data_IF_955597064947
#
_entry.id   IF_955597064947
#
_cell.length_a   1.000
_cell.length_b   1.000
_cell.length_c   1.000
_cell.angle_alpha   90.00
_cell.angle_beta   90.00
_cell.angle_gamma   90.00
#
_symmetry.space_group_name_H-M   'P 1'
#
loop_
_entity.id
_entity.type
_entity.pdbx_description
1 polymer ?
#
# COMPACT_ATOMS: atom_id res chain seq x y z
N UNK A 1 -11.83 6.21 19.22
CA UNK A 1 -11.18 7.64 18.29
C UNK A 1 -10.24 6.62 17.61
N UNK A 2 -10.29 6.24 16.12
CA UNK A 2 -9.54 6.00 15.72
C UNK A 2 -7.85 6.80 15.67
N UNK A 3 -6.91 6.27 15.83
CA UNK A 3 -6.03 7.18 16.03
C UNK A 3 -5.59 7.20 14.52
N UNK A 4 -5.28 9.01 14.49
CA UNK A 4 -4.77 9.19 13.38
C UNK A 4 -3.58 8.66 12.39
N UNK A 5 -3.11 8.11 11.21
CA UNK A 5 -1.90 7.71 11.04
C UNK A 5 -1.09 9.36 11.15
N UNK A 6 -0.34 9.08 11.57
CA UNK A 6 0.83 10.54 11.83
C UNK A 6 1.38 11.08 10.49
N UNK A 7 2.17 11.94 10.53
CA UNK A 7 2.50 12.63 9.51
C UNK A 7 3.11 11.53 8.36
N UNK A 8 3.12 11.70 6.96
CA UNK A 8 3.63 11.04 6.28
C UNK A 8 4.96 10.92 5.84
N UNK A 9 5.80 11.60 6.56
CA UNK A 9 7.24 11.95 6.53
C UNK A 9 7.81 12.25 7.84
N UNK A 10 8.37 11.05 8.65
CA UNK A 10 8.44 11.72 10.17
C UNK A 10 9.91 11.95 10.31
N UNK A 11 10.58 12.75 11.08
CA UNK A 11 11.98 13.02 11.01
C UNK A 11 12.85 12.28 10.49
N UNK A 12 13.28 11.11 10.50
CA UNK A 12 14.34 10.33 9.75
C UNK A 12 14.03 11.03 8.27
N UNK A 13 13.00 11.00 7.86
CA UNK A 13 12.48 11.49 6.44
C UNK A 13 12.94 12.50 5.68
N UNK A 14 12.81 13.42 7.05
CA UNK A 14 12.93 14.66 6.78
C UNK A 14 14.32 15.35 6.56
N UNK A 15 15.30 14.53 7.27
CA UNK A 15 16.81 14.78 7.72
C UNK A 15 17.04 14.45 5.85
N UNK A 16 17.17 13.32 5.45
CA UNK A 16 17.24 12.99 3.96
C UNK A 16 16.64 13.83 3.03
N UNK A 17 15.35 14.14 3.28
CA UNK A 17 14.84 15.13 2.41
C UNK A 17 15.73 16.79 2.35
N UNK A 18 16.45 16.65 3.28
CA UNK A 18 16.62 17.77 3.20
C UNK A 18 18.03 17.84 3.20
N UNK A 19 18.78 16.87 2.95
CA UNK A 19 19.73 16.32 2.43
C UNK A 19 19.84 15.94 1.08
N UNK A 20 18.81 15.75 0.70
CA UNK A 20 18.92 15.66 -1.05
C UNK A 20 18.34 16.64 -1.59
N UNK A 21 18.12 17.58 -1.28
CA UNK A 21 17.43 19.08 -1.40
C UNK A 21 15.56 18.37 -1.84
N UNK A 22 15.02 17.71 -1.50
CA UNK A 22 13.85 16.96 -1.83
C UNK A 22 12.52 17.40 -1.13
N UNK A 23 12.85 18.00 0.02
CA UNK A 23 11.57 18.65 1.31
C UNK A 23 10.80 19.14 0.44
N UNK A 24 10.57 20.10 -1.00
CA UNK A 24 9.78 20.93 -1.91
C UNK A 24 8.88 19.83 -2.23
N UNK A 25 9.54 18.71 -2.67
CA UNK A 25 9.43 17.77 -3.56
C UNK A 25 8.48 16.84 -2.90
N UNK A 26 8.66 15.96 -1.32
CA UNK A 26 8.09 15.92 -0.53
C UNK A 26 6.59 16.28 -0.08
N UNK A 27 7.00 17.72 0.06
CA UNK A 27 5.60 18.37 0.46
C UNK A 27 4.55 18.04 -0.56
N UNK A 28 5.46 18.58 -1.82
CA UNK A 28 4.38 18.70 -2.86
C UNK A 28 3.72 17.18 -2.56
N UNK A 29 4.55 16.00 -3.11
CA UNK A 29 3.93 14.51 -3.23
C UNK A 29 2.79 14.59 -1.68
N UNK A 30 3.10 14.63 -0.86
CA UNK A 30 1.94 14.52 0.40
C UNK A 30 1.10 15.23 0.30
N UNK A 31 0.60 16.38 -0.77
CA UNK A 31 -0.11 17.20 -0.70
C UNK A 31 -1.24 16.38 -1.63
N UNK A 32 -0.44 16.44 -2.71
CA UNK A 32 -0.89 15.44 -4.24
C UNK A 32 -1.46 14.54 -4.72
N UNK A 33 -1.05 13.61 -3.47
CA UNK A 33 -0.78 12.00 -3.63
C UNK A 33 -1.67 11.09 -2.66
N UNK A 34 -1.28 12.28 -1.62
CA UNK A 34 -1.95 11.31 -0.29
C UNK A 34 -3.60 12.05 -0.11
N UNK A 35 -4.46 10.94 -0.36
CA UNK A 35 -6.21 10.73 0.16
C UNK A 35 -6.29 10.08 1.40
N UNK A 36 -7.08 10.38 1.78
CA UNK A 36 -8.10 9.81 3.26
C UNK A 36 -9.20 8.88 3.01
N UNK A 37 -9.55 9.24 1.24
CA UNK A 37 -10.29 8.34 1.19
C UNK A 37 -9.97 7.58 -0.09
N UNK A 38 -10.61 6.28 -0.55
CA UNK A 38 -10.97 5.45 -1.85
C UNK A 38 -11.70 6.13 -3.07
N UNK A 39 -11.19 6.89 -4.17
CA UNK A 39 -12.02 7.04 -5.54
C UNK A 39 -12.48 5.86 -6.20
N UNK A 40 -13.41 6.02 -6.82
CA UNK A 40 -13.60 5.11 -7.74
C UNK A 40 -12.64 4.27 -8.24
N UNK A 41 -11.71 5.09 -8.87
CA UNK A 41 -10.57 4.03 -9.74
C UNK A 41 -9.75 3.48 -8.78
N UNK A 42 -9.42 3.94 -7.40
CA UNK A 42 -8.76 3.12 -6.83
C UNK A 42 -9.54 1.73 -6.21
N UNK A 43 -10.74 1.83 -6.13
CA UNK A 43 -11.83 1.02 -5.72
C UNK A 43 -11.73 -0.20 -6.33
N UNK A 44 -11.72 0.27 -8.05
CA UNK A 44 -11.69 -0.53 -8.74
C UNK A 44 -10.50 -1.19 -8.98
N UNK A 45 -9.60 -0.72 -8.96
CA UNK A 45 -8.19 -1.76 -8.74
C UNK A 45 -7.79 -2.50 -7.38
N UNK A 46 -8.44 -1.81 -6.40
CA UNK A 46 -8.26 -2.85 -5.26
C UNK A 46 -9.42 -3.81 -5.25
N UNK A 47 -10.43 -4.23 -5.63
CA UNK A 47 -11.15 -4.90 -6.33
C UNK A 47 -10.93 -6.35 -7.48
N UNK A 48 -10.42 -5.44 -8.43
CA UNK A 48 -9.82 -6.62 -9.34
C UNK A 48 -8.28 -7.30 -9.00
N UNK A 49 -7.61 -7.01 -7.45
CA UNK A 49 -6.50 -7.46 -6.60
C UNK A 49 -6.53 -8.94 -6.86
N UNK A 50 -5.47 -9.44 -7.06
CA UNK A 50 -5.59 -10.98 -6.66
C UNK A 50 -4.30 -11.53 -5.62
N UNK A 51 -4.05 -10.41 -5.39
CA UNK A 51 -2.82 -10.50 -4.24
C UNK A 51 -2.48 -9.09 -3.85
N UNK A 52 -2.04 -9.08 -2.27
CA UNK A 52 -1.39 -7.71 -2.16
C UNK A 52 -0.18 -8.59 -0.61
N UNK A 53 0.54 -7.39 -0.34
CA UNK A 53 1.39 -7.51 1.37
C UNK A 53 0.91 -7.09 2.04
N UNK A 54 0.30 -7.69 3.11
CA UNK A 54 -0.28 -6.94 4.40
C UNK A 54 1.39 -6.70 5.40
N UNK A 55 1.37 -5.43 5.47
CA UNK A 55 2.06 -5.49 6.59
C UNK A 55 1.38 -5.52 8.66
N UNK A 56 1.89 -5.87 9.19
CA UNK A 56 1.28 -5.76 10.67
C UNK A 56 2.36 -5.30 11.86
N UNK A 57 2.02 -4.80 12.75
CA UNK A 57 2.97 -4.83 14.06
C UNK A 57 2.69 -5.36 15.46
N UNK A 58 3.74 -6.03 16.08
CA UNK A 58 3.68 -6.74 16.97
C UNK A 58 3.61 -5.77 18.24
N UNK A 59 2.55 -6.08 19.19
CA UNK A 59 3.29 -5.29 20.86
C UNK A 59 3.99 -4.87 21.31
N UNK A 60 5.48 -5.69 20.72
CA UNK A 60 6.84 -4.87 20.52
C UNK A 60 7.16 -3.74 19.87
N UNK A 61 6.35 -3.80 18.79
CA UNK A 61 6.72 -2.98 17.81
C UNK A 61 7.52 -3.46 16.40
N UNK A 62 8.15 -4.51 16.46
CA UNK A 62 8.69 -5.26 15.58
C UNK A 62 7.42 -5.58 14.15
N UNK A 63 8.07 -4.86 13.07
CA UNK A 63 6.81 -5.44 11.96
C UNK A 63 7.25 -6.90 11.11
N UNK A 64 6.18 -7.24 10.66
CA UNK A 64 5.80 -8.13 10.06
C UNK A 64 5.25 -8.41 8.73
N UNK A 65 5.59 -9.03 7.82
CA UNK A 65 5.00 -9.04 6.49
C UNK A 65 4.38 -10.26 6.13
N UNK A 66 3.20 -10.37 5.19
CA UNK A 66 2.31 -11.87 4.85
C UNK A 66 1.79 -11.01 3.37
N UNK A 67 1.88 -12.44 2.57
CA UNK A 67 1.20 -12.16 1.17
C UNK A 67 -0.07 -12.84 1.76
N UNK A 68 -1.15 -12.07 1.05
CA UNK A 68 -2.51 -12.28 0.80
C UNK A 68 -2.77 -12.44 -0.28
N UNK A 69 -3.31 -13.65 -0.92
CA UNK A 69 -4.04 -13.26 -2.02
C UNK A 69 -5.33 -14.61 -2.35
N UNK A 70 -6.03 -14.43 -3.27
CA UNK A 70 -7.42 -14.79 -3.38
C UNK A 70 -7.66 -14.84 -4.99
N UNK A 71 -9.24 -15.37 -5.53
CA UNK A 71 -9.57 -14.60 -6.12
C UNK A 71 -9.98 -13.03 -6.59
N UNK A 72 -9.80 -12.60 -7.78
CA UNK A 72 -10.38 -10.70 -7.82
C UNK A 72 -12.01 -10.96 -7.05
N UNK A 73 -12.20 -9.71 -6.03
CA UNK A 73 -13.26 -9.83 -5.45
C UNK A 73 -13.29 -10.09 -4.17
N UNK A 74 -11.95 -10.44 -3.56
CA UNK A 74 -11.59 -10.90 -2.06
C UNK A 74 -11.37 -9.60 -1.26
N UNK A 75 -10.40 -8.80 -1.91
CA UNK A 75 -11.12 -7.35 -1.58
C UNK A 75 -12.07 -6.87 -1.59
N UNK A 76 -12.90 -6.69 -0.50
CA UNK A 76 -14.03 -5.38 -1.29
C UNK A 76 -13.90 -4.28 -0.65
N UNK A 77 -14.48 -3.18 -1.50
CA UNK A 77 -14.42 -1.54 -0.63
C UNK A 77 -16.01 -1.24 -0.49
N UNK A 78 -15.73 -1.43 0.65
CA UNK A 78 -17.25 -0.92 1.26
C UNK A 78 -17.52 0.30 1.22
N UNK A 79 -17.01 1.17 1.36
CA UNK A 79 -17.16 2.53 1.58
C UNK A 79 -16.05 3.22 1.07
N UNK A 80 -15.91 4.68 0.88
CA UNK A 80 -14.70 5.74 0.75
C UNK A 80 -13.75 5.07 1.87
N UNK A 81 -13.36 5.22 2.55
CA UNK A 81 -13.01 4.55 3.81
C UNK A 81 -12.74 3.40 4.43
N UNK A 82 -13.23 1.83 3.73
CA UNK A 82 -13.65 0.77 4.41
C UNK A 82 -13.48 -0.32 3.74
N UNK A 83 -12.67 -1.16 3.64
CA UNK A 83 -12.22 -2.41 2.93
C UNK A 83 -12.41 -3.70 3.61
N UNK A 84 -12.63 -4.81 3.39
CA UNK A 84 -12.68 -6.26 3.73
C UNK A 84 -11.93 -6.84 2.63
N UNK A 85 -11.07 -8.19 3.60
CA UNK A 85 -10.23 -8.81 2.67
C UNK A 85 -10.44 -10.27 3.94
N UNK A 86 -10.85 -11.72 3.40
CA UNK A 86 -10.63 -12.97 4.00
C UNK A 86 -9.23 -12.94 4.35
N UNK A 87 -9.35 -14.05 5.91
CA UNK A 87 -8.18 -14.74 6.24
C UNK A 87 -8.64 -16.13 6.05
N UNK A 88 -8.02 -16.72 5.18
CA UNK A 88 -8.28 -18.53 4.98
C UNK A 88 -7.46 -19.35 6.22
N UNK A 89 -7.79 -20.67 6.09
CA UNK A 89 -6.75 -21.62 6.97
C UNK A 89 -5.48 -21.08 6.16
N UNK A 90 -4.51 -21.56 7.41
CA UNK A 90 -3.05 -21.74 7.40
C UNK A 90 -2.26 -22.55 7.96
N UNK A 91 -0.85 -22.17 8.55
CA UNK A 91 -0.21 -23.05 8.86
C UNK A 91 -0.48 -22.27 10.72
N UNK A 92 -1.59 -22.16 11.11
CA UNK A 92 -1.80 -21.74 12.60
C UNK A 92 -1.17 -21.01 13.19
N UNK A 93 -0.15 -20.07 12.72
CA UNK A 93 0.44 -19.24 13.43
C UNK A 93 -0.01 -18.35 13.82
N UNK A 94 -1.23 -17.42 13.48
CA UNK A 94 -2.06 -16.53 13.17
C UNK A 94 -1.00 -14.97 13.47
N UNK A 95 -0.15 -15.04 12.98
CA UNK A 95 0.99 -13.86 13.36
C UNK A 95 0.16 -12.46 13.01
N UNK A 96 -0.35 -12.66 11.63
CA UNK A 96 -0.86 -11.20 11.31
C UNK A 96 -2.05 -11.00 12.25
N UNK A 97 -3.07 -11.96 12.40
CA UNK A 97 -4.31 -11.71 13.18
C UNK A 97 -3.83 -11.34 14.55
N UNK A 98 -2.91 -11.91 15.50
CA UNK A 98 -2.53 -11.99 16.52
C UNK A 98 -2.19 -10.18 16.53
N UNK A 99 -1.28 -9.82 15.54
CA UNK A 99 -0.88 -8.56 15.79
C UNK A 99 -2.10 -7.44 15.88
N UNK A 100 -2.85 -7.82 14.61
CA UNK A 100 -4.05 -6.72 14.37
C UNK A 100 -4.53 -7.08 15.78
N UNK A 101 -4.64 -7.82 16.35
CA UNK A 101 -5.78 -7.59 17.74
C UNK A 101 -5.12 -7.16 18.94
N UNK A 102 -3.31 -7.25 19.00
CA UNK A 102 -2.75 -6.28 19.78
C UNK A 102 -2.76 -4.78 19.54
N UNK A 103 -2.15 -4.61 18.28
CA UNK A 103 -1.93 -2.84 17.65
C UNK A 103 -2.89 -2.10 16.66
N UNK A 104 -3.89 -3.36 15.98
CA UNK A 104 -4.95 -2.82 15.04
C UNK A 104 -3.63 -2.25 13.72
N UNK A 105 -2.65 -2.04 14.01
CA UNK A 105 -2.31 -0.95 12.77
C UNK A 105 -1.53 -2.22 11.71
N UNK A 106 -2.15 -1.04 10.86
CA UNK A 106 -1.90 -2.58 9.07
C UNK A 106 -1.17 -1.17 8.52
N UNK A 107 -0.55 -2.13 7.09
CA UNK A 107 -0.13 -1.31 6.30
C UNK A 107 -0.49 -2.32 4.73
N UNK A 108 -1.05 -1.99 3.66
CA UNK A 108 -1.47 -2.98 2.69
C UNK A 108 -0.33 -2.66 1.49
N UNK A 109 -0.07 -2.92 0.73
CA UNK A 109 0.84 -2.82 -0.58
C UNK A 109 0.18 -3.60 -1.33
N UNK A 110 -0.51 -3.28 -2.57
CA UNK A 110 -0.97 -4.11 -3.48
C UNK A 110 -0.12 -3.36 -4.99
N UNK A 111 0.14 -4.51 -5.55
CA UNK A 111 1.29 -3.74 -6.56
C UNK A 111 1.17 -4.84 -7.98
N UNK A 112 1.12 -3.92 -9.27
CA UNK A 112 1.12 -4.76 -10.37
C UNK A 112 2.30 -4.69 -11.17
N UNK A 113 2.52 -6.28 -11.36
CA UNK A 113 3.99 -6.59 -11.62
C UNK A 113 4.02 -6.79 -13.11
N UNK A 114 3.79 -6.00 -14.27
CA UNK A 114 3.87 -6.17 -15.37
C UNK A 114 3.64 -5.26 -16.30
N UNK A 115 3.53 -5.19 -17.80
CA UNK A 115 3.70 -3.63 -18.62
C UNK A 115 2.88 -2.74 -18.23
N UNK A 116 2.02 -2.92 -17.23
CA UNK A 116 1.08 -1.66 -16.88
C UNK A 116 1.31 -1.29 -14.93
N UNK A 117 2.96 -1.44 -14.90
CA UNK A 117 2.82 -1.43 -13.46
C UNK A 117 2.39 -0.36 -12.50
N UNK A 118 2.40 -0.52 -11.58
CA UNK A 118 1.61 0.30 -10.87
C UNK A 118 1.50 -0.49 -9.14
N UNK A 119 1.77 0.83 -8.31
CA UNK A 119 1.69 0.23 -7.02
C UNK A 119 0.45 1.89 -5.92
N UNK A 120 -0.07 0.91 -5.20
CA UNK A 120 -0.97 1.83 -3.99
C UNK A 120 -0.44 1.15 -2.56
N UNK A 121 -0.09 1.84 -1.73
CA UNK A 121 0.09 1.81 -0.09
C UNK A 121 -1.72 2.53 0.42
N UNK A 122 -1.64 1.37 1.55
CA UNK A 122 -2.70 1.80 2.25
C UNK A 122 -2.30 1.95 3.83
N UNK A 123 -2.57 2.69 4.59
CA UNK A 123 -2.36 2.82 5.90
C UNK A 123 -3.41 2.97 6.61
N UNK A 124 -3.53 1.52 7.81
CA UNK A 124 -5.21 1.80 8.72
C UNK A 124 -5.34 1.10 9.67
N UNK A 125 -6.29 0.80 10.28
CA UNK A 125 -6.58 0.35 11.79
C UNK A 125 -7.88 -0.92 11.08
N UNK A 126 -7.20 -2.08 11.54
CA UNK A 126 -7.63 -3.18 10.91
C UNK A 126 -8.55 -4.17 12.59
N UNK A 127 -9.71 -4.55 12.05
CA UNK A 127 -10.19 -5.19 13.57
C UNK A 127 -11.17 -6.72 12.81
N UNK A 128 -11.03 -7.52 13.81
CA UNK A 128 -11.22 -8.98 13.05
C UNK A 128 -12.82 -9.27 12.89
N UNK A 129 -13.72 -9.71 12.11
CA UNK A 129 -14.59 -10.11 11.97
C UNK A 129 -14.70 -11.33 12.27
N UNK A 130 -15.23 -11.88 13.08
CA UNK A 130 -15.83 -13.53 13.57
C UNK A 130 -17.27 -14.02 13.19
N UNK A 131 -18.01 -13.06 12.91
CA UNK A 131 -19.56 -13.24 12.76
C UNK A 131 -20.16 -13.88 11.71
N UNK A 132 -21.00 -15.11 11.53
CA UNK A 132 -21.66 -15.33 10.51
C UNK A 132 -22.07 -14.49 9.14
N UNK A 133 -22.64 -13.01 9.39
CA UNK A 133 -22.74 -12.39 8.47
C UNK A 133 -21.51 -11.79 7.21
N UNK A 134 -20.59 -11.47 8.10
CA UNK A 134 -19.09 -11.46 7.72
C UNK A 134 -18.48 -12.38 7.04
N UNK A 135 -18.70 -13.87 7.83
CA UNK A 135 -17.66 -14.57 7.47
C UNK A 135 -18.32 -14.81 5.82
N UNK A 136 -19.92 -15.43 5.97
CA UNK A 136 -20.66 -15.55 4.90
C UNK A 136 -20.09 -14.99 3.30
N UNK A 137 -19.49 -13.70 3.97
CA UNK A 137 -19.94 -12.96 2.23
C UNK A 137 -18.44 -13.01 1.51
N UNK A 138 -17.45 -14.13 2.30
CA UNK A 138 -16.20 -14.48 2.00
C UNK A 138 -16.32 -16.08 2.19
N UNK A 139 -16.26 -16.60 0.83
CA UNK A 139 -15.74 -18.16 0.80
C UNK A 139 -14.67 -18.50 0.96
N UNK A 140 -14.88 -19.56 2.46
CA UNK A 140 -13.63 -20.11 3.04
C UNK A 140 -13.12 -18.98 4.04
N UNK A 141 -13.58 -17.96 4.16
CA UNK A 141 -13.06 -17.24 5.43
C UNK A 141 -13.12 -17.68 6.76
N UNK A 142 -12.11 -18.12 7.73
CA UNK A 142 -12.41 -18.21 9.07
C UNK A 142 -12.57 -16.77 9.55
N UNK A 143 -11.60 -16.16 9.59
CA UNK A 143 -11.63 -14.57 9.52
C UNK A 143 -11.75 -13.49 8.85
N UNK A 144 -12.92 -12.41 8.91
CA UNK A 144 -12.68 -11.33 7.63
C UNK A 144 -12.10 -10.34 8.56
N UNK A 145 -10.96 -9.81 8.07
CA UNK A 145 -10.51 -8.47 8.38
C UNK A 145 -10.64 -7.25 7.62
N UNK A 146 -11.56 -6.53 8.71
CA UNK A 146 -11.78 -5.09 8.15
C UNK A 146 -10.65 -3.66 8.34
N UNK A 147 -10.46 -3.01 7.74
CA UNK A 147 -9.66 -2.40 7.58
C UNK A 147 -10.23 -0.87 7.20
N UNK A 148 -10.42 -0.07 8.55
CA UNK A 148 -10.77 1.31 8.08
C UNK A 148 -9.14 1.92 7.38
N UNK A 149 -8.84 2.55 6.30
CA UNK A 149 -8.35 3.16 6.00
C UNK A 149 -7.83 4.57 6.51
N UNK A 150 -6.50 4.93 7.19
CA UNK A 150 -6.12 6.30 7.24
C UNK A 150 -6.09 7.32 6.29
N UNK A 151 -4.87 6.66 5.38
CA UNK A 151 -4.19 7.26 4.47
C UNK A 151 -4.11 6.38 3.10
N UNK A 152 -4.58 6.63 2.15
CA UNK A 152 -4.21 5.98 0.78
C UNK A 152 -3.20 6.74 -0.02
N UNK A 153 -2.12 6.20 -0.82
CA UNK A 153 -1.06 7.41 -2.06
C UNK A 153 -0.62 6.12 -2.77
N UNK A 154 -0.39 6.62 -4.15
CA UNK A 154 0.30 6.17 -5.04
C UNK A 154 1.76 6.16 -4.86
N UNK A 155 2.34 5.38 -5.56
CA UNK A 155 4.04 5.66 -5.70
C UNK A 155 4.25 5.56 -6.92
N UNK A 156 5.88 6.20 -7.48
CA UNK A 156 5.96 5.83 -8.61
C UNK A 156 6.35 4.27 -9.29
N UNK A 157 5.85 3.62 -10.69
CA UNK A 157 5.91 2.82 -11.09
C UNK A 157 8.08 1.87 -10.88
N UNK A 158 8.58 2.97 -11.17
CA UNK A 158 9.94 2.96 -11.26
C UNK A 158 10.16 2.10 -10.45
N UNK A 159 11.33 0.91 -11.07
CA UNK A 159 11.87 -0.24 -10.22
C UNK A 159 10.92 -1.45 -10.21
N UNK A 160 9.63 -1.40 -10.65
CA UNK A 160 9.05 -2.19 -10.78
C UNK A 160 9.10 -3.04 -11.43
N UNK A 161 9.62 -4.63 -11.61
CA UNK A 161 10.14 -5.82 -12.59
C UNK A 161 8.68 -6.15 -13.20
N UNK A 162 8.84 -6.89 -14.30
CA UNK A 162 7.65 -8.03 -14.82
C UNK A 162 8.07 -9.07 -14.44
N UNK A 163 7.79 -9.62 -13.65
CA UNK A 163 8.12 -10.87 -12.82
C UNK A 163 7.64 -12.30 -13.83
N UNK A 164 6.27 -11.93 -14.52
CA UNK A 164 6.08 -12.80 -15.35
C UNK A 164 7.07 -13.11 -16.71
N UNK A 165 7.16 -12.37 -17.35
CA UNK A 165 8.35 -12.27 -18.28
C UNK A 165 9.90 -12.14 -17.94
N UNK A 166 10.01 -12.09 -17.07
CA UNK A 166 11.24 -11.60 -16.36
C UNK A 166 11.89 -10.46 -16.43
N UNK A 167 11.27 -9.04 -17.06
CA UNK A 167 11.57 -8.24 -17.78
C UNK A 167 12.32 -7.08 -16.07
N UNK A 168 13.67 -7.20 -16.46
CA UNK A 168 14.06 -5.66 -15.62
C UNK A 168 13.35 -4.65 -16.31
N UNK A 169 12.74 -3.84 -15.00
CA UNK A 169 12.49 -1.89 -15.01
C UNK A 169 13.83 -1.59 -15.80
N UNK A 170 13.32 -1.13 -16.68
CA UNK A 170 14.10 0.07 -17.51
C UNK A 170 14.92 1.17 -16.82
N UNK A 171 13.79 1.41 -15.43
CA UNK A 171 14.13 2.53 -14.37
C UNK A 171 15.39 2.05 -13.88
N UNK A 172 15.76 0.58 -13.53
CA UNK A 172 16.90 -0.04 -12.49
C UNK A 172 18.12 0.55 -13.24
N UNK A 173 19.67 0.65 -12.74
CA UNK A 173 20.45 1.21 -12.62
C UNK A 173 21.35 -0.47 -13.22
N UNK A 174 22.34 0.10 -13.85
CA UNK A 174 23.11 -1.18 -14.62
C UNK A 174 23.13 -1.84 -16.06
N UNK A 175 21.92 -1.33 -16.72
CA UNK A 175 21.57 -1.74 -18.14
C UNK A 175 22.55 -1.16 -18.96
N UNK A 176 22.53 -1.44 -20.65
CA UNK A 176 23.41 -0.48 -21.57
C UNK A 176 23.03 0.75 -21.41
N UNK A 177 21.96 1.21 -21.00
CA UNK A 177 21.92 2.42 -21.02
C UNK A 177 21.27 3.40 -19.90
N UNK A 178 21.96 4.73 -19.28
CA UNK A 178 21.42 5.12 -18.29
C UNK A 178 19.72 4.95 -18.14
N UNK A 179 19.28 5.08 -16.77
CA UNK A 179 17.57 5.19 -16.44
C UNK A 179 17.07 5.93 -17.39
N UNK A 180 16.17 5.65 -17.65
CA UNK A 180 15.34 7.11 -18.44
C UNK A 180 15.01 8.31 -17.20
N UNK A 181 14.85 9.50 -17.33
CA UNK A 181 13.98 10.29 -16.54
C UNK A 181 12.07 9.62 -16.42
N UNK A 182 11.84 9.78 -15.24
CA UNK A 182 10.63 9.87 -15.48
C UNK A 182 10.02 11.16 -15.84
N UNK A 183 8.58 10.25 -16.70
CA UNK A 183 7.52 11.55 -17.18
C UNK A 183 7.12 12.40 -15.71
N UNK A 184 6.95 12.26 -15.16
CA UNK A 184 6.57 13.29 -14.01
C UNK A 184 6.83 14.29 -13.45
N UNK A 185 8.31 14.30 -13.68
CA UNK A 185 9.26 15.16 -13.49
C UNK A 185 8.81 16.41 -14.24
N UNK A 186 8.50 16.29 -15.29
CA UNK A 186 8.05 17.34 -16.38
C UNK A 186 6.79 17.72 -16.00
N UNK A 187 6.01 17.03 -15.36
CA UNK A 187 4.97 17.74 -15.42
C UNK A 187 4.67 18.61 -14.04
N UNK A 188 3.70 20.10 -14.49
CA UNK A 188 3.55 20.90 -13.97
C UNK A 188 3.00 21.10 -13.05
N UNK A 189 2.77 20.02 -12.21
CA UNK A 189 2.70 19.16 -10.96
C UNK A 189 3.97 19.30 -9.91
N UNK A 190 4.83 19.00 -10.51
CA UNK A 190 6.06 18.69 -9.85
C UNK A 190 7.58 19.90 -10.52
N UNK A 191 7.08 20.30 -11.28
CA UNK A 191 8.44 20.44 -12.36
C UNK A 191 9.32 21.82 -11.32
N UNK A 192 8.46 22.80 -11.08
CA UNK A 192 8.98 23.39 -10.06
C UNK A 192 9.55 22.77 -8.63
N UNK A 193 9.20 21.88 -7.98
CA UNK A 193 9.04 21.45 -6.98
C UNK A 193 10.74 20.50 -6.48
N UNK A 194 11.66 20.09 -8.19
CA UNK A 194 12.34 18.81 -7.97
C UNK A 194 13.58 19.92 -7.35
N UNK A 195 14.66 18.64 -6.55
CA UNK A 195 15.58 18.77 -5.93
C UNK A 195 16.46 19.36 -7.38
N UNK A 196 17.43 20.65 -6.66
CA UNK A 196 18.56 21.27 -7.75
C UNK A 196 19.27 20.48 -7.72
N UNK A 197 20.01 20.50 -9.59
CA UNK A 197 21.21 19.76 -9.95
C UNK A 197 22.48 20.04 -9.47
#
# INVERSE_FOLDING_TARGET
MTESAGELYGPGARTLQGHFDATRLADRLSEVTVSSTIDDRTASYLERATYFFLATVDGHGFPDVSYKGGRAGFVKVLDNRTLRFPSYDGNGMYRSLGNIQETAKVALLFIRQNENANRIRIHGTATLLLDEPSLSAFEGAEVVVEVELSRIFPNCPRYIHDLESGTISEFAPGGPTPPPEPEWKQWDTFADVLPKE
#
